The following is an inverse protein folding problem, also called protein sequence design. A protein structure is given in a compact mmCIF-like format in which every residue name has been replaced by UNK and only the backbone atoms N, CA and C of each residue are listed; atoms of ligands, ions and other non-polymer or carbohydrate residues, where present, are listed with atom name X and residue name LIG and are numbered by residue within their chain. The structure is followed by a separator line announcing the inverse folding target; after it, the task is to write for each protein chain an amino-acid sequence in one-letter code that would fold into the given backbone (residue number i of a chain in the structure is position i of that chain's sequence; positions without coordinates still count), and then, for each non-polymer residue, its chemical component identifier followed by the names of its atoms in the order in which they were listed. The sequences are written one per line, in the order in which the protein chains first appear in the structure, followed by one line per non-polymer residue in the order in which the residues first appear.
data_IF_468677310830
#
_entry.id   IF_468677310830
#
_cell.length_a   1.000
_cell.length_b   1.000
_cell.length_c   1.000
_cell.angle_alpha   90.00
_cell.angle_beta   90.00
_cell.angle_gamma   90.00
#
_symmetry.space_group_name_H-M   'P 1'
#
loop_
_entity.id
_entity.type
_entity.pdbx_description
1 polymer ?
#
# COMPACT_ATOMS: atom_id res chain seq x y z
N UNK A 1 6.23 -9.26 -22.64
CA UNK A 1 6.86 -8.03 -22.04
C UNK A 1 5.63 -7.93 -20.95
N UNK A 2 6.35 -7.61 -19.91
CA UNK A 2 5.07 -7.85 -18.83
C UNK A 2 4.79 -5.78 -18.50
N UNK A 3 3.27 -6.01 -18.99
CA UNK A 3 2.90 -4.86 -18.98
C UNK A 3 2.00 -4.56 -17.47
N UNK A 4 2.73 -3.52 -16.95
CA UNK A 4 2.00 -3.19 -15.48
C UNK A 4 0.85 -3.15 -15.26
N UNK A 5 -0.42 -3.80 -14.73
CA UNK A 5 -1.54 -4.11 -15.16
C UNK A 5 -2.26 -2.97 -13.78
N UNK A 6 -1.46 -2.40 -13.03
CA UNK A 6 -2.02 -1.99 -12.00
C UNK A 6 -1.08 -0.73 -11.36
N UNK A 7 -1.23 0.68 -11.66
CA UNK A 7 -0.54 1.71 -10.77
C UNK A 7 -0.97 2.47 -9.89
N UNK A 8 -0.78 2.43 -8.74
CA UNK A 8 -1.21 2.86 -7.25
C UNK A 8 0.03 3.51 -6.54
N UNK A 9 -0.20 4.52 -5.47
CA UNK A 9 0.64 4.98 -4.73
C UNK A 9 0.55 4.28 -3.10
N UNK A 10 1.14 3.64 -2.49
CA UNK A 10 0.62 3.12 -1.45
C UNK A 10 2.42 3.09 -0.20
N UNK A 11 1.68 2.47 0.61
CA UNK A 11 2.95 2.19 1.81
C UNK A 11 2.74 1.14 2.32
N UNK A 12 4.24 0.14 1.98
CA UNK A 12 4.26 -1.20 2.62
C UNK A 12 4.16 -0.93 3.90
N UNK A 13 3.16 -1.63 5.12
CA UNK A 13 3.21 -1.66 5.82
C UNK A 13 3.80 -2.75 7.18
N UNK A 14 3.80 -4.22 5.90
CA UNK A 14 4.25 -5.49 6.50
C UNK A 14 5.08 -6.30 5.73
N UNK A 15 5.86 -7.13 6.04
CA UNK A 15 6.88 -7.90 5.19
C UNK A 15 6.73 -9.34 5.79
N UNK A 16 6.70 -10.25 4.72
CA UNK A 16 6.90 -11.69 4.97
C UNK A 16 8.02 -12.13 4.08
N UNK A 17 8.68 -13.29 4.81
CA UNK A 17 10.21 -13.97 3.59
C UNK A 17 10.13 -15.29 3.47
N UNK A 18 9.88 -16.07 2.57
CA UNK A 18 9.90 -17.59 2.71
C UNK A 18 11.33 -17.74 2.00
N UNK A 19 12.18 -16.79 1.68
CA UNK A 19 13.45 -17.01 1.32
C UNK A 19 13.87 -17.21 -0.21
N UNK A 20 12.46 -17.45 -0.79
CA UNK A 20 12.22 -17.55 -2.60
C UNK A 20 11.68 -16.37 -3.05
N UNK A 21 10.43 -15.76 -2.14
CA UNK A 21 9.95 -14.16 -1.83
C UNK A 21 9.99 -13.32 -1.15
N UNK A 22 9.29 -12.12 -1.33
CA UNK A 22 9.05 -11.51 -0.42
C UNK A 22 7.53 -11.00 -0.24
N UNK A 23 7.34 -10.86 0.33
CA UNK A 23 5.44 -10.69 0.24
C UNK A 23 5.45 -9.23 1.29
N UNK A 24 4.78 -8.06 0.65
CA UNK A 24 4.54 -6.60 1.61
C UNK A 24 3.11 -6.66 1.14
N UNK A 25 2.71 -6.13 2.52
CA UNK A 25 1.30 -5.89 2.61
C UNK A 25 1.41 -4.00 2.56
N UNK A 26 0.48 -3.71 1.64
CA UNK A 26 0.14 -2.08 1.37
C UNK A 26 -0.46 -1.82 1.41
N UNK A 27 -1.27 0.00 2.11
CA UNK A 27 -1.97 0.52 2.19
C UNK A 27 -1.94 1.39 0.49
N UNK A 28 -2.91 1.57 0.38
CA UNK A 28 -3.20 1.77 -0.67
C UNK A 28 -3.67 3.60 -0.59
N UNK A 29 -3.35 4.64 -0.89
CA UNK A 29 -3.68 5.57 -0.69
C UNK A 29 -4.50 6.29 -2.10
N UNK A 30 -3.86 6.00 -3.31
CA UNK A 30 -4.34 6.33 -4.57
C UNK A 30 -4.20 5.08 -5.71
N UNK A 31 -5.28 5.44 -6.52
CA UNK A 31 -5.06 4.33 -7.94
C UNK A 31 -5.21 5.08 -8.68
N UNK A 32 -4.19 4.93 -9.64
CA UNK A 32 -4.07 5.81 -11.09
C UNK A 32 -4.64 4.73 -12.10
N UNK A 33 -4.69 3.11 -12.17
CA UNK A 33 -4.68 2.11 -12.91
C UNK A 33 -5.40 0.68 -12.23
N UNK A 34 -6.42 0.38 -12.72
CA UNK A 34 -6.63 -0.84 -12.13
C UNK A 34 -7.62 -0.92 -11.37
N UNK A 35 -8.12 -1.99 -10.51
CA UNK A 35 -9.20 -1.66 -9.07
C UNK A 35 -8.35 -2.03 -8.13
N UNK A 36 -8.28 -1.71 -6.87
CA UNK A 36 -7.52 -1.92 -6.09
C UNK A 36 -8.73 -1.24 -4.72
N UNK A 37 -8.76 -2.14 -3.56
CA UNK A 37 -9.36 -2.08 -1.98
C UNK A 37 -8.19 -0.71 -1.21
N UNK A 38 -7.85 -0.05 -0.50
CA UNK A 38 -7.45 0.76 0.38
C UNK A 38 -5.88 -0.73 0.92
N UNK A 39 -6.45 -2.14 0.96
CA UNK A 39 -5.35 -3.00 1.65
C UNK A 39 -5.09 -3.66 0.25
N UNK A 40 -4.06 -4.28 0.12
CA UNK A 40 -3.14 -5.14 -1.15
C UNK A 40 -2.26 -5.94 -0.79
N UNK A 41 -1.91 -7.21 -1.18
CA UNK A 41 -0.26 -7.59 -1.18
C UNK A 41 0.38 -7.51 -2.59
N UNK A 42 1.44 -7.09 -2.17
CA UNK A 42 2.20 -7.74 -3.62
C UNK A 42 3.28 -8.37 -3.31
N UNK A 43 3.76 -9.45 -4.48
CA UNK A 43 4.96 -10.57 -3.90
C UNK A 43 5.80 -9.84 -5.28
N UNK A 44 7.62 -10.10 -4.69
CA UNK A 44 8.68 -10.18 -5.60
C UNK A 44 9.21 -11.35 -5.16
N UNK A 45 10.13 -11.36 -6.41
CA UNK A 45 11.40 -12.83 -5.78
C UNK A 45 12.06 -11.69 -4.97
N UNK A 46 13.14 -12.48 -3.80
CA UNK A 46 14.13 -11.92 -2.76
C UNK A 46 15.09 -11.52 -3.77
N UNK A 47 15.82 -12.75 -4.72
CA UNK A 47 17.17 -12.66 -5.03
C UNK A 47 17.58 -11.86 -5.84
N UNK A 48 17.07 -10.99 -6.54
CA UNK A 48 17.10 -10.11 -7.97
C UNK A 48 17.14 -10.68 -9.52
N UNK A 49 16.95 -12.27 -8.85
CA UNK A 49 16.66 -13.15 -10.55
C UNK A 49 15.07 -12.76 -11.04
N UNK A 50 15.01 -12.74 -11.97
CA UNK A 50 13.62 -12.11 -12.87
C UNK A 50 13.35 -11.02 -12.75
N UNK A 51 14.18 -10.52 -11.94
CA UNK A 51 13.88 -8.59 -11.84
C UNK A 51 13.10 -8.52 -10.52
N UNK A 52 13.42 -9.13 -9.57
CA UNK A 52 13.21 -9.11 -7.84
C UNK A 52 13.79 -7.94 -7.67
N UNK A 53 12.95 -7.05 -6.62
CA UNK A 53 12.82 -5.91 -6.01
C UNK A 53 12.44 -5.75 -4.54
N UNK A 54 12.70 -4.74 -3.62
CA UNK A 54 12.80 -4.50 -2.56
C UNK A 54 11.87 -3.43 -2.01
N UNK A 55 10.81 -3.21 -1.07
CA UNK A 55 10.65 -2.03 -0.53
C UNK A 55 10.70 -1.75 0.67
N UNK A 56 10.90 -0.08 1.09
CA UNK A 56 11.23 0.18 2.37
C UNK A 56 9.77 0.10 3.06
N UNK A 57 9.61 -0.18 4.20
CA UNK A 57 8.41 -0.11 4.90
C UNK A 57 8.47 1.35 5.40
N UNK A 58 6.74 1.63 5.67
CA UNK A 58 6.12 2.98 5.91
C UNK A 58 6.93 4.31 5.15
N UNK A 59 7.47 4.05 4.03
CA UNK A 59 7.73 4.65 2.88
C UNK A 59 6.78 4.63 1.95
N UNK A 60 5.65 5.69 1.97
CA UNK A 60 5.08 5.66 0.36
C UNK A 60 5.53 5.79 -0.84
N UNK A 61 5.07 4.93 -1.86
CA UNK A 61 6.35 5.43 -2.97
C UNK A 61 5.01 4.51 -3.95
N UNK A 62 5.58 5.25 -5.33
CA UNK A 62 4.59 4.76 -6.65
C UNK A 62 5.02 3.76 -7.36
N UNK A 63 3.59 2.89 -7.38
CA UNK A 63 3.83 1.40 -8.08
C UNK A 63 3.40 0.86 -9.57
N UNK A 64 4.28 0.24 -9.88
CA UNK A 64 3.89 -0.25 -10.96
C UNK A 64 3.86 -1.56 -11.06
N UNK A 65 2.74 -2.48 -10.87
CA UNK A 65 2.97 -3.71 -10.79
C UNK A 65 1.89 -4.93 -11.98
N UNK A 66 1.95 -5.72 -11.96
CA UNK A 66 1.36 -6.71 -12.64
C UNK A 66 0.55 -7.85 -11.99
N UNK A 67 -0.26 -8.42 -12.85
CA UNK A 67 -0.86 -9.90 -12.41
C UNK A 67 0.00 -10.75 -12.00
N UNK A 68 0.04 -11.60 -10.83
CA UNK A 68 0.96 -12.85 -10.41
C UNK A 68 1.39 -13.93 -10.90
N UNK A 69 2.65 -13.86 -11.50
CA UNK A 69 3.36 -14.73 -11.97
C UNK A 69 4.09 -16.31 -11.05
N UNK A 70 5.28 -15.70 -10.60
CA UNK A 70 5.81 -16.52 -10.09
C UNK A 70 5.79 -16.21 -7.93
N UNK A 71 4.43 -15.40 -7.78
CA UNK A 71 4.57 -15.18 -6.58
C UNK A 71 3.36 -15.36 -5.71
N UNK A 72 2.90 -15.64 -4.83
CA UNK A 72 1.94 -15.91 -3.89
C UNK A 72 1.20 -14.79 -2.84
N UNK A 73 1.12 -13.60 -3.73
CA UNK A 73 0.23 -12.52 -3.73
C UNK A 73 -0.91 -11.85 -4.88
N UNK A 74 -1.33 -10.73 -4.64
CA UNK A 74 -2.06 -10.46 -5.30
C UNK A 74 -1.66 -9.94 -6.66
N UNK A 75 -0.72 -9.39 -6.88
CA UNK A 75 0.35 -8.75 -7.22
C UNK A 75 1.77 -8.80 -7.60
N UNK A 76 2.47 -8.57 -8.45
CA UNK A 76 4.08 -8.90 -8.26
C UNK A 76 4.26 -7.83 -8.55
N UNK A 77 5.00 -7.14 -7.79
CA UNK A 77 6.12 -6.25 -8.58
C UNK A 77 7.52 -6.51 -8.66
N UNK A 78 8.34 -5.73 -9.42
CA UNK A 78 9.51 -6.16 -10.24
C UNK A 78 10.50 -4.55 -10.08
N UNK A 79 11.80 -4.81 -10.31
CA UNK A 79 12.58 -3.46 -10.66
C UNK A 79 13.21 -3.33 -11.84
N UNK A 80 12.51 -4.19 -12.87
CA UNK A 80 12.10 -3.45 -13.99
C UNK A 80 11.25 -2.64 -15.13
N UNK A 81 10.73 -1.82 -13.67
CA UNK A 81 9.86 -1.09 -13.68
C UNK A 81 10.90 0.59 -14.10
N UNK A 82 9.88 1.46 -14.24
CA UNK A 82 10.18 2.80 -14.24
C UNK A 82 11.36 3.32 -12.58
N UNK A 83 12.34 3.53 -12.78
CA UNK A 83 13.12 4.11 -11.49
C UNK A 83 12.58 5.22 -11.07
N UNK A 84 11.99 5.27 -9.75
CA UNK A 84 11.49 6.15 -9.44
C UNK A 84 12.49 7.39 -8.66
N UNK A 85 14.43 6.90 -8.56
CA UNK A 85 15.22 7.56 -7.83
C UNK A 85 15.68 8.51 -8.63
N UNK A 86 14.88 9.22 -9.39
CA UNK A 86 15.70 10.42 -10.80
C UNK A 86 15.00 11.37 -10.58
N UNK A 87 15.85 12.60 -11.02
CA UNK A 87 14.85 13.85 -10.54
C UNK A 87 13.70 14.78 -11.79
N UNK A 88 13.39 13.31 -11.90
CA UNK A 88 12.47 13.52 -12.91
C UNK A 88 11.15 12.85 -11.91
N UNK A 89 9.78 13.96 -12.43
CA UNK A 89 8.46 13.76 -11.20
C UNK A 89 7.86 12.47 -12.17
N UNK A 90 8.06 11.07 -12.01
CA UNK A 90 7.43 10.51 -12.25
C UNK A 90 5.64 10.31 -11.99
N UNK A 91 5.49 10.81 -11.33
CA UNK A 91 3.91 11.09 -10.35
C UNK A 91 3.14 11.96 -11.28
N UNK A 92 4.47 13.08 -11.81
CA UNK A 92 3.27 14.13 -12.77
C UNK A 92 3.52 13.11 -14.13
N UNK A 93 4.13 12.62 -14.31
CA UNK A 93 4.32 11.89 -15.77
C UNK A 93 2.88 10.60 -15.28
N UNK A 94 2.74 9.79 -14.77
CA UNK A 94 1.26 8.97 -14.51
C UNK A 94 0.23 9.77 -14.10
N UNK A 95 0.34 11.33 -13.56
CA UNK A 95 -1.20 12.07 -13.71
C UNK A 95 -0.90 12.33 -14.83
N UNK A 96 -0.41 12.41 -16.01
CA UNK A 96 -0.52 12.94 -16.96
C UNK A 96 -1.34 11.84 -17.49
N UNK A 97 -1.05 10.95 -17.76
CA UNK A 97 -1.49 9.89 -18.92
C UNK A 97 -2.85 9.36 -17.86
N UNK A 98 -2.80 8.92 -17.00
CA UNK A 98 -4.08 8.30 -16.22
C UNK A 98 -4.88 9.36 -15.53
N UNK A 99 -4.67 10.26 -15.32
CA UNK A 99 -5.32 11.23 -14.67
C UNK A 99 -5.32 11.68 -13.23
N UNK A 100 -4.98 12.05 -12.54
CA UNK A 100 -5.20 12.32 -11.05
C UNK A 100 -5.20 11.35 -10.37
N UNK A 101 -5.92 10.56 -10.69
CA UNK A 101 -5.98 9.01 -10.08
C UNK A 101 -7.64 9.00 -8.60
N UNK A 102 -8.07 7.89 -8.10
CA UNK A 102 -8.81 8.24 -7.67
C UNK A 102 -8.62 7.30 -5.89
N UNK A 103 -8.92 7.80 -4.89
CA UNK A 103 -9.49 6.69 -3.51
C UNK A 103 -9.78 5.40 -3.49
N UNK A 104 -8.94 4.73 -3.33
CA UNK A 104 -9.67 3.37 -3.18
C UNK A 104 -10.63 2.90 -2.42
N UNK A 105 -11.85 1.81 -2.34
CA UNK A 105 -12.46 1.21 -1.88
C UNK A 105 -12.06 1.50 -0.47
N UNK A 106 -12.39 1.59 0.16
CA UNK A 106 -12.23 1.27 1.84
C UNK A 106 -12.05 -0.59 2.07
N UNK A 107 -10.67 -0.83 3.34
CA UNK A 107 -10.88 -2.40 3.41
C UNK A 107 -10.16 -2.74 2.30
N UNK A 108 -10.81 -4.01 2.13
CA UNK A 108 -9.83 -5.07 2.04
C UNK A 108 -9.41 -6.12 2.32
N UNK A 109 -9.70 -7.69 2.26
CA UNK A 109 -8.68 -8.32 2.51
C UNK A 109 -7.86 -9.12 1.76
N UNK A 110 -6.42 -9.26 1.73
CA UNK A 110 -5.87 -9.82 0.98
C UNK A 110 -6.23 -11.16 0.21
N UNK A 111 -6.45 -11.79 -0.63
CA UNK A 111 -6.76 -13.20 -0.60
C UNK A 111 -5.96 -14.09 -0.79
N UNK A 112 -4.39 -13.54 -0.85
CA UNK A 112 -3.36 -14.16 -0.98
C UNK A 112 -2.37 -13.02 -0.10
N UNK A 113 -1.17 -13.31 0.66
CA UNK A 113 -0.10 -13.01 1.10
C UNK A 113 0.17 -12.57 2.29
N UNK A 114 0.66 -12.05 3.10
CA UNK A 114 0.87 -11.63 4.79
C UNK A 114 -0.47 -11.42 5.28
N UNK A 115 -0.56 -12.04 5.89
CA UNK A 115 -1.51 -12.46 6.91
C UNK A 115 -1.85 -11.10 8.00
N UNK A 116 -2.05 -10.14 7.54
CA UNK A 116 -2.38 -9.13 8.77
C UNK A 116 -3.09 -9.86 9.67
N UNK A 117 -2.72 -10.18 11.11
CA UNK A 117 -3.50 -9.53 12.21
C UNK A 117 -4.07 -8.79 12.37
N UNK A 118 -5.19 -8.75 12.38
CA UNK A 118 -6.86 -7.33 12.07
C UNK A 118 -6.61 -6.45 13.37
N UNK A 119 -5.90 -7.11 14.44
CA UNK A 119 -5.78 -6.35 15.62
C UNK A 119 -4.87 -4.69 15.67
N UNK A 120 -4.17 -4.69 14.29
CA UNK A 120 -3.16 -3.04 14.80
C UNK A 120 -3.57 -2.16 14.01
N UNK A 121 -4.29 -2.39 12.88
CA UNK A 121 -4.71 -1.27 11.91
C UNK A 121 -5.39 -0.47 12.58
N UNK A 122 -6.42 -0.78 13.33
CA UNK A 122 -7.73 0.07 13.89
C UNK A 122 -7.40 0.67 14.92
N UNK A 123 -6.17 0.51 15.41
CA UNK A 123 -6.10 1.19 17.11
C UNK A 123 -5.58 2.97 16.80
N UNK A 124 -5.39 2.93 15.80
CA UNK A 124 -4.66 4.51 15.50
C UNK A 124 -5.82 5.84 15.39
N UNK A 125 -6.69 5.07 14.36
CA UNK A 125 -8.12 6.22 14.31
C UNK A 125 -9.04 5.81 15.58
N UNK A 126 -9.02 4.80 16.39
CA UNK A 126 -10.14 4.53 17.41
C UNK A 126 -9.78 5.60 18.37
N UNK A 127 -8.44 5.59 19.11
CA UNK A 127 -7.90 6.24 19.80
C UNK A 127 -8.20 7.61 20.17
N UNK A 128 -7.74 7.98 18.78
CA UNK A 128 -8.13 9.61 18.52
C UNK A 128 -9.47 9.94 18.85
N UNK A 129 -10.03 9.34 18.20
CA UNK A 129 -12.12 9.23 18.50
C UNK A 129 -12.27 9.79 19.79
N UNK A 130 -11.52 8.23 20.64
CA UNK A 130 -11.85 8.24 22.07
C UNK A 130 -11.05 9.30 22.89
N UNK A 131 -10.24 10.03 22.60
CA UNK A 131 -9.78 11.08 23.47
C UNK A 131 -10.15 12.01 23.08
N UNK A 132 -10.97 12.35 21.88
CA UNK A 132 -11.29 13.25 21.63
C UNK A 132 -12.67 13.51 21.97
N UNK A 133 -13.41 12.57 22.29
CA UNK A 133 -14.60 12.90 22.87
C UNK A 133 -15.12 12.54 24.39
N UNK A 134 -13.65 12.17 25.10
CA UNK A 134 -13.21 12.15 26.37
C UNK A 134 -13.15 13.58 26.70
N UNK A 135 -12.32 14.56 25.93
CA UNK A 135 -11.85 15.31 26.15
C UNK A 135 -12.82 16.89 26.14
N UNK A 136 -13.61 16.56 25.14
CA UNK A 136 -15.35 17.24 25.03
C UNK A 136 -16.30 17.06 26.34
N UNK A 137 -16.47 16.06 26.31
CA UNK A 137 -17.09 15.68 27.62
C UNK A 137 -16.77 15.96 29.07
N UNK A 138 -15.76 15.77 29.25
CA UNK A 138 -14.75 16.45 30.57
C UNK A 138 -14.87 17.86 30.76
N UNK A 139 -14.93 18.77 29.22
CA UNK A 139 -14.74 20.20 29.15
C UNK A 139 -15.72 20.93 29.57
N UNK A 140 -17.00 19.76 29.26
CA UNK A 140 -18.38 20.35 29.06
C UNK A 140 -18.53 20.01 30.64
N UNK A 141 -18.58 19.01 31.07
CA UNK A 141 -18.75 19.17 32.60
C UNK A 141 -18.59 20.19 33.49
N UNK A 142 -17.31 20.77 33.08
CA UNK A 142 -16.33 21.63 34.19
C UNK A 142 -16.75 23.13 33.87
N UNK A 143 -17.43 23.70 32.77
CA UNK A 143 -18.16 25.14 32.77
C UNK A 143 -19.99 24.75 33.16
N UNK A 144 -20.03 23.82 33.91
CA UNK A 144 -21.80 23.89 34.23
C UNK A 144 -21.29 23.69 35.88
N UNK A 145 -20.76 24.21 36.02
CA UNK A 145 -20.29 23.98 37.73
C UNK A 145 -19.95 25.32 37.79
#
# INVERSE_FOLDING_TARGET
MSVSSTVFLGTPTEKTSDGFEDTYLFDVSRVYKGDLASVTSVGTLANGNGCGTSYVLGTEQLMFVSAPYDVDAEHEGHSCGPATETGFDIQAAVESVYGAGYAPSPGGTPSVGVSADRSTVIGRGAAVALLAVLGWFGWRRRRAQ
#
